data_IF_385114930953
#
_entry.id   IF_385114930953
#
_cell.length_a   1.000
_cell.length_b   1.000
_cell.length_c   1.000
_cell.angle_alpha   90.00
_cell.angle_beta   90.00
_cell.angle_gamma   90.00
#
_symmetry.space_group_name_H-M   'P 1'
#
loop_
_entity.id
_entity.type
_entity.pdbx_description
1 polymer ?
#
# COMPACT_ATOMS: atom_id res chain seq x y z
N UNK A 1 -8.50 56.40 4.58
CA UNK A 1 -8.03 55.30 5.03
C UNK A 1 -8.30 54.05 4.47
N UNK A 2 -7.48 53.22 3.50
CA UNK A 2 -7.93 51.74 3.08
C UNK A 2 -7.52 50.68 3.53
N UNK A 3 -8.66 49.87 4.15
CA UNK A 3 -8.52 48.63 5.03
C UNK A 3 -7.62 47.71 3.67
N UNK A 4 -6.63 47.27 4.72
CA UNK A 4 -5.66 46.26 3.87
C UNK A 4 -6.50 45.09 3.52
N UNK A 5 -6.33 44.75 2.44
CA UNK A 5 -6.51 43.56 1.43
C UNK A 5 -6.70 42.20 2.03
N UNK A 6 -6.81 41.88 3.15
CA UNK A 6 -6.80 40.19 3.40
C UNK A 6 -6.55 39.14 2.34
N UNK A 7 -5.17 38.93 2.06
CA UNK A 7 -4.49 37.91 1.42
C UNK A 7 -5.72 36.50 1.46
N UNK A 8 -5.96 36.48 0.19
CA UNK A 8 -7.37 35.13 0.34
C UNK A 8 -5.71 33.88 0.55
N UNK A 9 -6.22 33.09 1.66
CA UNK A 9 -5.51 32.46 2.16
C UNK A 9 -5.22 31.36 0.98
N UNK A 10 -3.63 31.29 0.55
CA UNK A 10 -3.02 30.29 -0.83
C UNK A 10 -4.10 28.84 -1.35
N UNK A 11 -4.66 28.81 -2.30
CA UNK A 11 -5.65 27.85 -2.26
C UNK A 11 -4.74 26.28 -2.50
N UNK A 12 -4.71 25.90 -1.43
CA UNK A 12 -4.42 24.06 -1.57
C UNK A 12 -4.71 23.61 -2.23
N UNK A 13 -4.47 23.51 -3.54
CA UNK A 13 -4.89 23.06 -4.52
C UNK A 13 -4.58 21.55 -4.31
N UNK A 14 -5.47 20.77 -4.40
CA UNK A 14 -5.88 19.48 -4.11
C UNK A 14 -4.79 19.24 -5.02
N UNK A 15 -3.83 17.81 -4.46
CA UNK A 15 -2.51 17.79 -5.30
C UNK A 15 -2.93 16.49 -6.38
N UNK A 16 -2.48 16.89 -7.50
CA UNK A 16 -2.87 15.78 -8.61
C UNK A 16 -2.25 13.95 -8.00
N UNK A 17 -3.16 13.12 -8.52
CA UNK A 17 -2.87 11.67 -7.71
C UNK A 17 -1.63 11.27 -8.30
N UNK A 18 -1.01 11.84 -9.39
CA UNK A 18 0.51 11.14 -10.09
C UNK A 18 1.16 12.13 -9.46
N UNK A 19 1.19 13.08 -8.72
CA UNK A 19 1.91 14.40 -7.80
C UNK A 19 1.71 13.32 -6.56
N UNK A 20 1.00 12.88 -5.81
CA UNK A 20 0.65 11.96 -4.82
C UNK A 20 1.81 10.55 -5.39
N UNK A 21 1.66 9.94 -5.90
CA UNK A 21 2.66 8.68 -5.86
C UNK A 21 3.79 9.16 -6.60
N UNK A 22 4.05 10.23 -6.91
CA UNK A 22 5.88 10.22 -6.80
C UNK A 22 6.01 11.03 -5.89
N UNK A 23 5.44 11.89 -4.94
CA UNK A 23 5.71 12.37 -3.65
C UNK A 23 6.17 11.38 -2.32
N UNK A 24 5.09 10.22 -2.67
CA UNK A 24 4.99 9.29 -1.88
C UNK A 24 6.13 8.23 -2.08
N UNK A 25 6.08 8.05 -3.01
CA UNK A 25 7.91 7.27 -3.26
C UNK A 25 9.07 7.95 -2.79
N UNK A 26 9.00 9.29 -3.06
CA UNK A 26 9.89 10.09 -2.66
C UNK A 26 10.49 9.67 -1.61
N UNK A 27 9.16 9.97 -0.84
CA UNK A 27 9.36 10.03 0.87
C UNK A 27 9.77 8.33 1.36
N UNK A 28 9.49 8.00 1.13
CA UNK A 28 9.82 5.92 1.31
C UNK A 28 10.63 5.44 0.67
N UNK A 29 11.70 6.30 -0.66
CA UNK A 29 13.18 6.41 -0.58
C UNK A 29 13.92 6.97 0.52
N UNK A 30 13.62 8.00 0.99
CA UNK A 30 14.46 9.00 1.82
C UNK A 30 13.96 8.72 3.34
N UNK A 31 13.10 7.90 3.64
CA UNK A 31 13.01 7.25 5.02
C UNK A 31 13.79 6.25 5.31
N UNK A 32 13.56 5.03 4.11
CA UNK A 32 14.06 3.86 4.01
C UNK A 32 15.89 3.67 4.14
N UNK A 33 16.09 4.81 3.49
CA UNK A 33 17.72 5.08 4.27
C UNK A 33 18.14 5.23 5.41
N UNK A 34 17.35 5.36 6.39
CA UNK A 34 18.17 5.64 7.65
C UNK A 34 17.54 4.09 8.60
N UNK A 35 16.31 3.67 8.07
CA UNK A 35 16.49 1.89 8.86
C UNK A 35 15.03 1.47 7.65
N UNK A 36 15.43 -0.35 7.91
CA UNK A 36 14.34 -0.73 6.47
C UNK A 36 12.91 -0.35 7.29
N UNK A 37 11.79 -0.13 5.67
CA UNK A 37 10.36 -0.23 6.32
C UNK A 37 9.82 -1.34 6.24
N UNK A 38 8.68 -1.59 6.84
CA UNK A 38 7.53 -2.98 7.08
C UNK A 38 6.17 -1.86 6.36
N UNK A 39 5.61 -1.27 5.66
CA UNK A 39 4.31 -1.60 5.32
C UNK A 39 3.07 -2.59 5.31
N UNK A 40 2.54 -2.76 6.75
CA UNK A 40 1.52 -3.75 6.27
C UNK A 40 -0.10 -3.03 6.08
N UNK A 41 -0.56 -3.99 4.89
CA UNK A 41 -1.89 -3.20 4.45
C UNK A 41 -3.24 -4.62 4.87
N UNK A 42 -3.83 -4.22 5.80
CA UNK A 42 -5.06 -5.26 5.81
C UNK A 42 -6.26 -5.05 4.93
N UNK A 43 -6.98 -6.40 4.52
CA UNK A 43 -7.82 -6.07 4.03
C UNK A 43 -8.12 -5.20 2.27
N UNK A 44 -6.82 -5.11 1.65
CA UNK A 44 -6.57 -4.32 0.10
C UNK A 44 -7.69 -4.70 -0.93
N UNK A 45 -8.86 -5.62 -0.46
CA UNK A 45 -10.01 -5.82 -1.16
C UNK A 45 -11.09 -4.72 -1.27
N UNK A 46 -11.33 -4.06 -0.11
CA UNK A 46 -11.74 -2.54 0.51
C UNK A 46 -11.01 -1.47 0.17
N UNK A 47 -9.88 -1.64 -0.13
CA UNK A 47 -9.24 -0.42 -0.94
C UNK A 47 -10.00 0.68 -1.94
N UNK A 48 -9.97 1.44 -1.97
CA UNK A 48 -10.79 2.24 -2.96
C UNK A 48 -9.33 1.95 -4.12
N UNK A 49 -10.14 2.37 -5.79
CA UNK A 49 -9.17 1.99 -6.42
C UNK A 49 -7.97 3.18 -6.75
N UNK A 50 -7.97 4.19 -5.92
CA UNK A 50 -6.47 4.97 -6.28
C UNK A 50 -5.62 4.35 -4.76
N UNK A 51 -6.47 3.68 -3.36
CA UNK A 51 -4.97 3.37 -3.68
C UNK A 51 -4.50 2.26 -4.02
N UNK A 52 -5.24 1.56 -4.39
CA UNK A 52 -4.51 0.02 -5.54
C UNK A 52 -3.96 0.62 -6.31
N UNK A 53 -4.03 1.60 -6.96
CA UNK A 53 -3.26 2.62 -8.24
C UNK A 53 -1.98 3.31 -7.87
N UNK A 54 -2.19 3.47 -6.39
CA UNK A 54 -0.86 3.59 -5.60
C UNK A 54 -0.17 2.84 -5.63
N UNK A 55 -0.52 1.57 -4.77
CA UNK A 55 0.23 0.47 -4.15
C UNK A 55 0.87 0.02 -5.23
N UNK A 56 0.13 -0.12 -6.82
CA UNK A 56 0.94 -0.48 -7.74
C UNK A 56 2.15 0.37 -8.79
N UNK A 57 2.14 1.48 -8.21
CA UNK A 57 2.66 2.68 -8.79
C UNK A 57 4.08 2.37 -7.73
N UNK A 58 3.87 1.73 -6.36
CA UNK A 58 4.92 1.98 -5.60
C UNK A 58 5.80 0.38 -5.84
N UNK A 59 5.03 -0.51 -6.14
CA UNK A 59 5.46 -2.12 -6.30
C UNK A 59 6.44 -2.43 -7.17
N UNK A 60 6.36 -1.25 -8.24
CA UNK A 60 7.28 -1.79 -9.29
C UNK A 60 8.75 -0.93 -8.74
N UNK A 61 8.74 -0.08 -7.77
CA UNK A 61 9.92 0.14 -7.45
C UNK A 61 10.84 0.71 -6.13
N UNK A 62 9.99 -0.38 -5.41
CA UNK A 62 10.78 -0.96 -4.30
C UNK A 62 12.00 -1.62 -4.21
N UNK A 63 12.12 -2.33 -5.44
CA UNK A 63 13.16 -3.14 -5.23
C UNK A 63 14.67 -2.21 -4.92
N UNK A 64 14.62 -0.79 -5.26
CA UNK A 64 15.57 0.28 -4.89
C UNK A 64 15.73 0.94 -3.45
N UNK A 65 14.83 0.22 -2.97
CA UNK A 65 14.56 1.09 -1.26
C UNK A 65 14.51 -0.33 -0.38
N UNK A 66 14.79 -0.34 0.79
CA UNK A 66 14.80 -0.66 1.96
C UNK A 66 13.36 -0.91 2.48
N UNK A 67 12.10 -1.26 1.52
CA UNK A 67 11.08 -1.70 1.80
C UNK A 67 10.37 -2.70 1.86
N UNK A 68 9.76 -3.25 2.88
CA UNK A 68 8.57 -4.33 2.57
C UNK A 68 7.47 -3.80 2.40
N UNK A 69 6.42 -4.54 1.99
CA UNK A 69 5.39 -4.23 1.57
C UNK A 69 4.38 -5.61 1.80
N UNK A 70 3.30 -6.16 3.12
CA UNK A 70 2.57 -6.97 3.17
C UNK A 70 1.21 -6.25 3.53
N UNK A 71 0.46 -6.94 2.10
CA UNK A 71 -0.88 -7.20 1.64
C UNK A 71 -1.70 -8.27 1.85
N UNK A 72 -2.80 -7.87 2.82
CA UNK A 72 -3.91 -9.35 3.16
C UNK A 72 -4.99 -9.14 2.09
N UNK A 73 -5.54 -10.09 1.44
CA UNK A 73 -7.18 -9.46 0.53
C UNK A 73 -7.77 -10.84 0.34
N UNK A 74 -8.99 -10.41 0.35
CA UNK A 74 -9.54 -12.02 -0.78
C UNK A 74 -10.03 -11.66 -2.15
N UNK A 75 -9.21 -12.91 -2.26
CA UNK A 75 -9.15 -13.05 -4.16
C UNK A 75 -10.20 -12.82 -4.67
N UNK A 76 -11.15 -13.66 -3.96
CA UNK A 76 -13.07 -13.43 -5.01
C UNK A 76 -13.49 -11.81 -5.00
N UNK A 77 -13.12 -10.80 -3.72
CA UNK A 77 -13.19 -9.78 -3.48
C UNK A 77 -12.78 -9.02 -4.44
N UNK A 78 -11.27 -8.83 -4.53
CA UNK A 78 -10.30 -8.03 -5.44
C UNK A 78 -10.75 -8.20 -7.19
N UNK A 79 -11.41 -9.85 -7.47
CA UNK A 79 -12.14 -9.85 -8.79
C UNK A 79 -13.20 -9.71 -8.96
N UNK A 80 -14.18 -9.28 -7.99
CA UNK A 80 -15.28 -8.85 -8.29
C UNK A 80 -15.11 -7.23 -8.69
N UNK A 81 -14.60 -7.11 -7.67
CA UNK A 81 -14.32 -4.97 -7.79
C UNK A 81 -13.48 -4.96 -9.13
N UNK A 82 -12.68 -5.81 -9.59
CA UNK A 82 -11.95 -5.10 -10.59
C UNK A 82 -10.95 -4.26 -9.85
N UNK A 83 -10.27 -5.10 -8.80
CA UNK A 83 -9.44 -3.87 -8.47
C UNK A 83 -7.99 -3.64 -9.05
N UNK A 84 -7.41 -2.35 -9.18
CA UNK A 84 -6.08 -1.93 -10.15
C UNK A 84 -4.58 -3.09 -9.41
N UNK A 85 -4.99 -3.17 -8.60
CA UNK A 85 -3.69 -4.47 -8.10
C UNK A 85 -3.60 -5.78 -8.53
N UNK A 86 -5.01 -5.83 -9.19
CA UNK A 86 -4.94 -7.80 -9.94
C UNK A 86 -4.35 -7.09 -11.64
N UNK A 87 -4.35 -6.22 -12.45
CA UNK A 87 -3.37 -6.08 -13.30
C UNK A 87 -2.12 -5.93 -13.55
N UNK A 88 -1.77 -5.83 -12.16
CA UNK A 88 0.09 -5.12 -11.80
C UNK A 88 0.52 -7.04 -10.95
N UNK A 89 -0.25 -7.61 -10.34
CA UNK A 89 0.31 -8.80 -9.49
C UNK A 89 1.18 -9.73 -10.92
N UNK A 90 0.58 -10.15 -12.18
CA UNK A 90 1.17 -10.71 -12.99
C UNK A 90 2.68 -10.42 -12.95
N UNK A 91 2.57 -9.25 -13.53
CA UNK A 91 4.06 -8.65 -13.82
C UNK A 91 4.82 -8.38 -12.56
N UNK A 92 4.72 -8.03 -10.91
CA UNK A 92 5.08 -8.21 -10.57
C UNK A 92 6.03 -9.16 -10.00
N UNK A 93 4.82 -10.76 -10.19
CA UNK A 93 5.61 -12.40 -10.20
C UNK A 93 6.44 -12.32 -10.62
N UNK A 94 6.29 -12.07 -12.28
CA UNK A 94 7.16 -12.35 -13.11
C UNK A 94 9.00 -11.85 -13.36
N UNK A 95 9.01 -10.14 -12.60
CA UNK A 95 10.13 -9.51 -12.21
C UNK A 95 10.67 -10.33 -10.66
N UNK A 96 9.74 -11.79 -9.98
CA UNK A 96 10.30 -11.76 -8.23
C UNK A 96 9.56 -10.32 -7.35
N UNK A 97 9.25 -9.71 -7.63
CA UNK A 97 8.86 -8.11 -7.03
C UNK A 97 7.69 -8.59 -5.84
N UNK A 98 6.57 -9.74 -5.98
CA UNK A 98 5.74 -10.22 -5.50
C UNK A 98 5.90 -11.46 -5.17
N UNK A 99 5.51 -12.09 -3.95
CA UNK A 99 5.01 -13.30 -3.30
C UNK A 99 3.84 -13.27 -2.83
N UNK A 100 3.27 -14.04 -3.09
CA UNK A 100 1.74 -14.61 -2.85
C UNK A 100 1.69 -15.57 -1.49
N UNK A 101 1.10 -15.55 -0.89
CA UNK A 101 1.16 -16.84 0.00
C UNK A 101 -0.16 -17.20 0.28
N UNK A 102 -0.57 -18.19 -0.07
CA UNK A 102 -2.00 -18.66 -0.56
C UNK A 102 -2.13 -19.45 1.63
N UNK A 103 -3.51 -18.60 1.92
CA UNK A 103 -3.59 -19.33 3.38
C UNK A 103 -4.35 -19.91 3.25
N UNK A 104 -4.77 -21.38 3.68
CA UNK A 104 -5.87 -22.14 3.50
C UNK A 104 -6.22 -21.99 4.74
N UNK A 105 -7.84 -22.28 5.31
CA UNK A 105 -8.61 -22.50 6.15
C UNK A 105 -8.08 -22.30 7.68
N UNK A 106 -8.00 -21.68 9.00
CA UNK A 106 -7.56 -22.33 10.08
C UNK A 106 -8.00 -23.49 10.46
N UNK A 107 -7.58 -24.62 10.44
CA UNK A 107 -7.70 -25.82 11.35
C UNK A 107 -8.00 -25.48 12.42
N UNK A 108 -8.53 -25.99 13.25
CA UNK A 108 -9.00 -26.04 14.77
C UNK A 108 -7.82 -26.54 15.85
N UNK A 109 -6.64 -27.01 14.99
CA UNK A 109 -5.02 -27.42 15.58
C UNK A 109 -4.53 -26.08 15.26
N UNK A 110 -4.18 -25.59 14.73
CA UNK A 110 -3.48 -24.21 14.40
C UNK A 110 -3.86 -22.63 14.82
N UNK A 111 -5.10 -22.74 15.10
CA UNK A 111 -5.80 -21.80 16.42
C UNK A 111 -5.49 -21.93 17.65
N UNK A 112 -5.07 -22.64 18.22
CA UNK A 112 -4.87 -23.47 19.84
C UNK A 112 -3.67 -22.68 19.66
N UNK A 113 -3.03 -22.56 18.90
CA UNK A 113 -1.27 -22.47 19.09
C UNK A 113 -0.92 -20.78 19.28
N UNK A 114 -1.79 -20.41 18.03
CA UNK A 114 -1.30 -19.00 17.47
C UNK A 114 -1.83 -17.90 18.69
N UNK A 115 -2.67 -18.47 19.47
CA UNK A 115 -3.04 -17.63 20.54
C UNK A 115 -2.37 -17.84 21.71
N UNK A 116 -1.59 -18.81 22.16
CA UNK A 116 -0.40 -19.04 23.35
C UNK A 116 0.85 -17.98 23.21
N UNK A 117 1.21 -17.82 21.85
CA UNK A 117 2.09 -17.03 21.28
C UNK A 117 1.94 -15.50 21.63
N UNK A 118 0.94 -15.06 21.04
CA UNK A 118 0.50 -13.81 21.17
C UNK A 118 0.05 -13.12 22.89
N UNK A 119 0.09 -14.08 23.86
CA UNK A 119 -0.08 -13.60 25.00
C UNK A 119 1.18 -14.24 26.33
N UNK A 120 2.10 -14.34 25.51
CA UNK A 120 3.25 -14.49 26.20
C UNK A 120 4.37 -13.54 25.81
#
# INVERSE_FOLDING_TARGET
MVAPAISEPASHAVPSQERLKREMCAFLRQVSRFEPIVIFMDDLHWADASSGDLLTYLADRLDSMLVLVLVAYRTSDLVLSGHPFLHAKPSLEAHGRCHEIALDFLSSQVGRNLWRTAVS
#
